data_IF_559510508208
#
_entry.id   IF_559510508208
#
_cell.length_a   1.000
_cell.length_b   1.000
_cell.length_c   1.000
_cell.angle_alpha   90.00
_cell.angle_beta   90.00
_cell.angle_gamma   90.00
#
_symmetry.space_group_name_H-M   'P 1'
#
loop_
_entity.id
_entity.type
_entity.pdbx_description
1 polymer ?
#
# COMPACT_ATOMS: atom_id res chain seq x y z
N UNK A 1 -4.96 -6.90 -26.76
CA UNK A 1 -5.19 -6.13 -25.02
C UNK A 1 -5.80 -6.91 -24.23
N UNK A 2 -6.16 -7.54 -23.87
CA UNK A 2 -6.72 -8.46 -22.87
C UNK A 2 -5.64 -9.40 -22.20
N UNK A 3 -4.56 -9.33 -22.35
CA UNK A 3 -3.17 -9.90 -21.83
C UNK A 3 -2.91 -9.12 -20.74
N UNK A 4 -2.33 -7.63 -20.99
CA UNK A 4 -2.10 -6.63 -20.58
C UNK A 4 -2.77 -6.85 -19.31
N UNK A 5 -3.94 -6.69 -19.48
CA UNK A 5 -4.98 -6.11 -18.17
C UNK A 5 -4.97 -7.17 -17.28
N UNK A 6 -4.46 -8.08 -17.62
CA UNK A 6 -4.28 -9.90 -16.55
C UNK A 6 -2.95 -9.74 -15.98
N UNK A 7 -1.83 -9.00 -16.48
CA UNK A 7 -0.83 -9.15 -16.00
C UNK A 7 -0.62 -7.84 -14.92
N UNK A 8 -1.43 -6.18 -15.57
CA UNK A 8 -1.06 -5.41 -14.56
C UNK A 8 -2.64 -5.46 -13.51
N UNK A 9 -3.73 -5.97 -13.95
CA UNK A 9 -4.51 -6.75 -12.37
C UNK A 9 -3.48 -7.69 -11.30
N UNK A 10 -3.07 -8.96 -11.73
CA UNK A 10 -1.93 -9.66 -11.18
C UNK A 10 -0.83 -8.57 -10.21
N UNK A 11 -0.40 -7.75 -10.60
CA UNK A 11 0.70 -6.96 -10.35
C UNK A 11 -0.18 -5.89 -9.53
N UNK A 12 -1.14 -5.56 -9.56
CA UNK A 12 -2.16 -4.88 -8.28
C UNK A 12 -2.38 -5.70 -7.10
N UNK A 13 -3.18 -7.14 -7.36
CA UNK A 13 -2.83 -7.96 -6.33
C UNK A 13 -2.04 -7.93 -5.39
N UNK A 14 -0.37 -8.31 -6.17
CA UNK A 14 0.91 -8.65 -5.69
C UNK A 14 0.99 -7.37 -4.81
N UNK A 15 1.04 -5.85 -5.78
CA UNK A 15 1.42 -4.81 -5.01
C UNK A 15 1.01 -4.88 -3.51
N UNK A 16 -0.32 -4.66 -3.44
CA UNK A 16 -1.46 -4.52 -2.17
C UNK A 16 -1.31 -5.69 -1.29
N UNK A 17 -0.66 -7.34 -1.92
CA UNK A 17 -0.47 -7.79 -0.83
C UNK A 17 0.79 -7.63 0.27
N UNK A 18 1.68 -7.34 -0.65
CA UNK A 18 3.07 -6.96 -0.49
C UNK A 18 2.79 -5.84 0.55
N UNK A 19 2.64 -4.76 0.60
CA UNK A 19 1.98 -3.56 1.23
C UNK A 19 0.97 -3.32 2.14
N UNK A 20 0.27 -4.55 2.10
CA UNK A 20 -0.44 -4.89 3.21
C UNK A 20 0.68 -5.77 4.61
N UNK A 21 1.36 -6.93 4.26
CA UNK A 21 2.22 -7.32 4.86
C UNK A 21 3.29 -6.54 5.17
N UNK A 22 4.00 -5.37 4.51
CA UNK A 22 4.74 -4.65 5.58
C UNK A 22 3.78 -3.83 6.04
N UNK A 23 3.23 -2.91 5.95
CA UNK A 23 2.24 -2.26 7.20
C UNK A 23 1.56 -3.28 8.59
N UNK A 24 1.58 -4.23 8.06
CA UNK A 24 1.30 -5.62 9.30
C UNK A 24 2.58 -5.77 9.83
N UNK A 25 4.11 -6.39 9.16
CA UNK A 25 5.43 -6.12 9.85
C UNK A 25 5.42 -4.71 10.77
N UNK A 26 5.39 -3.65 9.69
CA UNK A 26 5.88 -2.45 11.03
C UNK A 26 4.81 -2.33 11.90
N UNK A 27 3.53 -2.15 12.01
CA UNK A 27 2.77 -2.51 13.25
C UNK A 27 3.51 -3.59 14.36
N UNK A 28 4.03 -4.52 13.75
CA UNK A 28 4.66 -5.33 14.76
C UNK A 28 5.70 -4.82 15.80
N UNK A 29 6.66 -4.78 14.38
CA UNK A 29 8.18 -3.96 14.75
C UNK A 29 7.51 -2.88 16.10
N UNK A 30 6.79 -2.20 15.78
CA UNK A 30 6.52 -0.67 16.63
C UNK A 30 5.57 -1.06 17.97
N UNK A 31 5.20 -2.70 17.87
CA UNK A 31 4.38 -2.45 19.34
C UNK A 31 5.47 -3.32 19.71
N UNK A 32 6.71 -4.50 19.62
CA UNK A 32 7.78 -4.61 19.91
C UNK A 32 9.12 -4.20 20.35
N UNK A 33 9.06 -2.86 19.51
CA UNK A 33 10.32 -2.13 19.99
C UNK A 33 9.99 -1.02 20.94
N UNK A 34 9.02 -0.80 21.63
CA UNK A 34 8.38 0.19 22.43
C UNK A 34 7.89 1.38 21.73
N UNK A 35 6.79 1.90 21.39
CA UNK A 35 6.22 2.84 20.12
C UNK A 35 7.42 3.90 19.85
N UNK A 36 7.87 4.62 21.26
CA UNK A 36 8.57 5.31 21.14
C UNK A 36 9.95 6.04 20.69
N UNK A 37 10.51 4.22 19.93
CA UNK A 37 11.48 4.25 19.65
C UNK A 37 11.49 4.25 17.99
N UNK A 38 10.21 3.85 17.40
CA UNK A 38 10.64 3.45 15.76
C UNK A 38 9.62 4.67 15.39
N UNK A 39 10.66 5.61 14.65
CA UNK A 39 10.76 6.79 13.58
C UNK A 39 9.81 6.50 12.24
N UNK A 40 8.67 6.03 12.14
CA UNK A 40 7.74 5.36 11.12
C UNK A 40 6.45 6.13 11.04
N UNK A 41 6.31 7.07 9.88
CA UNK A 41 5.12 8.34 9.66
C UNK A 41 4.27 7.84 8.69
N UNK A 42 4.13 6.72 8.11
CA UNK A 42 3.28 6.46 6.75
C UNK A 42 1.76 6.98 7.22
N UNK A 43 1.24 7.15 8.55
CA UNK A 43 -0.07 7.88 8.81
C UNK A 43 0.28 9.26 9.32
N UNK A 44 -0.13 9.75 9.67
CA UNK A 44 -0.24 11.35 10.04
C UNK A 44 -0.45 11.43 11.65
N UNK A 45 -0.50 10.41 12.22
CA UNK A 45 -0.59 10.50 13.56
C UNK A 45 0.77 9.85 13.97
N UNK A 46 0.85 9.27 15.37
CA UNK A 46 2.23 9.09 16.36
C UNK A 46 1.83 8.41 17.02
N UNK A 47 2.78 7.71 18.12
CA UNK A 47 2.74 6.90 19.05
C UNK A 47 1.49 5.26 18.86
N UNK A 48 0.91 5.78 20.33
CA UNK A 48 0.11 4.06 20.28
C UNK A 48 -1.29 4.25 18.95
N UNK A 49 -1.16 5.58 18.67
CA UNK A 49 -2.62 5.81 17.47
C UNK A 49 -1.90 5.26 16.05
N UNK A 50 -0.70 5.35 15.82
CA UNK A 50 0.23 4.92 14.73
C UNK A 50 0.20 3.28 14.54
N UNK A 51 0.22 2.47 15.70
CA UNK A 51 -0.25 1.34 15.70
C UNK A 51 -1.63 0.95 15.31
N UNK A 52 -2.56 1.07 15.77
CA UNK A 52 -3.75 0.94 15.62
C UNK A 52 -4.18 1.40 14.72
N UNK A 53 -3.55 2.62 14.13
CA UNK A 53 -3.70 3.13 12.68
C UNK A 53 -3.17 1.53 11.45
N UNK A 54 -2.18 1.13 11.71
CA UNK A 54 -1.39 0.81 11.03
C UNK A 54 -2.35 -0.85 10.70
N UNK A 55 -2.76 -1.52 12.41
CA UNK A 55 -3.42 -2.84 12.37
C UNK A 55 -5.06 -2.63 11.56
N UNK A 56 -5.56 -1.59 11.73
CA UNK A 56 -6.94 -1.50 10.93
C UNK A 56 -6.55 -0.79 9.42
N UNK A 57 -5.59 -0.30 9.08
CA UNK A 57 -5.14 -0.28 7.67
C UNK A 57 -4.86 -1.47 7.01
N UNK A 58 -4.26 -2.69 7.58
CA UNK A 58 -4.04 -3.77 7.01
C UNK A 58 -4.84 -4.77 6.88
N UNK A 59 -6.11 -4.47 8.20
CA UNK A 59 -7.44 -5.27 8.04
C UNK A 59 -8.28 -4.40 6.96
N UNK A 60 -8.44 -3.56 6.83
CA UNK A 60 -9.11 -3.20 5.64
C UNK A 60 -8.33 -3.79 4.48
N UNK A 61 -6.82 -3.33 4.03
CA UNK A 61 -6.58 -3.65 2.99
C UNK A 61 -6.72 -5.26 2.64
N UNK A 62 -6.44 -5.85 3.31
CA UNK A 62 -6.78 -7.38 3.55
C UNK A 62 -8.16 -7.90 3.31
N UNK A 63 -9.05 -7.34 3.89
CA UNK A 63 -10.48 -7.75 3.38
C UNK A 63 -11.00 -7.18 1.70
N UNK A 64 -10.44 -6.01 1.77
CA UNK A 64 -10.73 -5.43 0.53
C UNK A 64 -9.94 -6.26 -0.99
N UNK A 65 -8.79 -6.80 -0.61
CA UNK A 65 -7.70 -7.40 -1.42
C UNK A 65 -8.35 -8.92 -1.32
N UNK A 66 -9.06 -9.56 -0.61
CA UNK A 66 -10.01 -10.82 -0.40
C UNK A 66 -11.53 -10.97 -1.11
N UNK A 67 -11.46 -9.92 -1.34
CA UNK A 67 -13.08 -9.93 -2.33
C UNK A 67 -12.03 -9.31 -4.04
N UNK A 68 -11.13 -8.84 -4.25
CA UNK A 68 -11.06 -7.93 -5.19
C UNK A 68 -9.93 -8.98 -5.93
N UNK A 69 -9.87 -10.20 -4.90
CA UNK A 69 -9.19 -11.68 -6.33
C UNK A 69 -10.47 -12.08 -6.98
N UNK A 70 -11.65 -12.22 -6.16
CA UNK A 70 -12.77 -12.25 -6.40
C UNK A 70 -13.56 -11.64 -7.49
N UNK A 71 -12.71 -10.98 -8.23
CA UNK A 71 -13.64 -9.90 -8.93
C UNK A 71 -14.86 -8.79 -8.13
N UNK A 72 -14.93 -9.30 -6.75
CA UNK A 72 -15.79 -8.51 -5.79
C UNK A 72 -15.41 -6.83 -5.66
N UNK A 73 -16.22 -5.91 -5.14
CA UNK A 73 -15.50 -4.67 -4.51
C UNK A 73 -14.33 -4.07 -5.22
N UNK A 74 -14.63 -3.78 -6.58
CA UNK A 74 -13.56 -3.42 -7.65
C UNK A 74 -13.78 -1.86 -7.41
N UNK A 75 -14.81 -1.45 -7.13
CA UNK A 75 -14.43 0.33 -6.55
C UNK A 75 -13.61 0.57 -5.21
N UNK A 76 -14.24 -0.54 -4.29
CA UNK A 76 -13.45 -0.08 -3.35
C UNK A 76 -11.75 -0.86 -3.31
N UNK A 77 -11.58 -1.48 -4.32
CA UNK A 77 -10.21 -1.49 -4.24
C UNK A 77 -9.08 -0.49 -5.46
N UNK A 78 -9.72 0.07 -6.18
CA UNK A 78 -9.14 0.97 -6.32
C UNK A 78 -9.45 2.67 -6.04
N UNK A 79 -10.13 2.94 -4.98
CA UNK A 79 -9.96 3.86 -4.45
C UNK A 79 -9.07 3.62 -2.72
N UNK A 80 -8.73 2.09 -2.61
CA UNK A 80 -8.14 1.31 -1.53
C UNK A 80 -6.49 1.87 -2.21
N UNK A 81 -6.17 1.57 -4.03
CA UNK A 81 -5.05 1.58 -4.43
C UNK A 81 -4.54 3.33 -4.28
N UNK A 82 -5.84 4.25 -4.68
CA UNK A 82 -5.39 5.59 -4.09
C UNK A 82 -5.04 6.29 -3.37
N UNK A 83 -5.41 5.63 -2.22
CA UNK A 83 -5.11 5.82 -1.22
C UNK A 83 -3.60 5.02 -0.44
N UNK A 84 -3.28 3.99 -0.38
CA UNK A 84 -2.25 3.65 -0.72
C UNK A 84 -1.04 4.40 -1.53
N UNK A 85 -1.22 4.59 -2.40
CA UNK A 85 -0.44 5.80 -3.35
C UNK A 85 -0.12 6.95 -2.75
N UNK A 86 -1.50 7.59 -2.20
CA UNK A 86 -1.46 8.66 -2.02
C UNK A 86 -0.42 8.58 -0.06
N UNK A 87 -0.55 7.60 0.38
CA UNK A 87 0.28 7.58 1.52
C UNK A 87 1.32 7.09 1.48
N UNK A 88 1.98 6.90 0.26
CA UNK A 88 3.41 6.56 0.25
C UNK A 88 3.66 7.95 0.12
N UNK A 89 3.31 8.61 -0.84
CA UNK A 89 3.22 10.23 -1.11
C UNK A 89 3.92 10.92 0.06
N UNK A 90 2.74 10.99 0.54
CA UNK A 90 3.09 11.63 2.37
C UNK A 90 3.93 10.80 2.72
N UNK A 91 4.41 9.88 3.11
CA UNK A 91 5.28 9.25 3.55
C UNK A 91 6.99 9.76 3.17
N UNK A 92 7.06 10.18 1.53
CA UNK A 92 8.42 10.70 1.67
C UNK A 92 8.40 12.28 1.48
N UNK A 93 7.39 12.60 1.14
CA UNK A 93 7.29 14.22 0.73
C UNK A 93 6.75 15.08 1.94
N UNK A 94 5.69 14.53 2.53
CA UNK A 94 5.13 15.60 3.48
C UNK A 94 5.04 14.99 5.38
N UNK A 95 6.35 13.64 5.09
CA UNK A 95 6.81 13.45 6.83
C UNK A 95 7.92 13.72 7.30
N UNK A 96 8.29 13.56 8.48
CA UNK A 96 9.77 14.18 8.83
C UNK A 96 10.62 12.94 7.98
N UNK A 97 10.63 12.48 6.93
CA UNK A 97 11.43 11.64 6.21
C UNK A 97 12.48 12.44 5.67
N UNK A 98 13.89 12.01 5.75
CA UNK A 98 14.75 12.84 5.06
C UNK A 98 15.64 12.09 4.24
N UNK A 99 16.25 12.65 2.97
CA UNK A 99 16.72 12.05 1.81
C UNK A 99 18.57 11.95 2.11
N UNK A 100 18.91 11.01 1.83
CA UNK A 100 20.51 11.40 2.25
C UNK A 100 20.70 11.49 0.95
N UNK A 101 22.16 12.80 0.98
CA UNK A 101 22.51 12.91 0.08
C UNK A 101 23.50 11.75 -0.63
N UNK A 102 23.69 11.31 -1.90
CA UNK A 102 24.09 10.27 -2.48
C UNK A 102 23.84 9.08 -2.36
N UNK A 103 22.95 8.47 -1.70
CA UNK A 103 22.31 7.42 -1.16
C UNK A 103 21.72 6.51 -2.41
N UNK A 104 20.92 7.18 -3.36
CA UNK A 104 19.60 6.64 -4.12
C UNK A 104 18.49 6.83 -3.76
N UNK A 105 18.05 6.89 -2.11
CA UNK A 105 16.95 7.45 -1.80
C UNK A 105 15.93 7.58 -2.70
N UNK A 106 16.33 9.03 -3.32
CA UNK A 106 15.33 9.51 -3.83
C UNK A 106 14.60 8.99 -5.21
N UNK A 107 15.66 8.34 -5.86
CA UNK A 107 15.03 7.25 -6.95
C UNK A 107 14.33 5.88 -6.84
N UNK A 108 14.46 5.45 -5.08
CA UNK A 108 13.84 4.29 -4.62
C UNK A 108 12.32 4.83 -4.36
N UNK A 109 12.50 6.03 -3.81
CA UNK A 109 10.88 6.80 -3.38
C UNK A 109 10.33 6.69 -5.13
N UNK A 110 11.08 7.61 -5.70
CA UNK A 110 10.00 7.48 -7.04
C UNK A 110 9.49 6.34 -7.66
N UNK A 111 10.54 5.57 -7.32
CA UNK A 111 9.80 4.39 -8.17
C UNK A 111 9.00 3.47 -7.11
N UNK A 112 9.01 3.25 -5.78
CA UNK A 112 8.19 3.08 -5.42
C UNK A 112 6.49 3.91 -5.20
N UNK A 113 6.57 4.81 -5.87
CA UNK A 113 5.48 5.90 -6.27
C UNK A 113 4.79 5.34 -7.54
N UNK A 114 6.21 5.54 -8.58
CA UNK A 114 5.40 4.62 -9.94
C UNK A 114 4.74 3.54 -9.86
N UNK A 115 5.40 2.26 -8.53
CA UNK A 115 5.29 1.19 -8.65
C UNK A 115 3.38 1.15 -7.86
N UNK A 116 3.02 2.19 -7.01
CA UNK A 116 1.86 2.24 -6.41
C UNK A 116 1.00 2.91 -7.54
N UNK A 117 1.43 4.05 -8.15
CA UNK A 117 0.68 4.34 -9.41
C UNK A 117 -0.10 3.33 -10.45
N UNK A 118 1.18 2.60 -10.93
CA UNK A 118 1.38 1.46 -11.65
C UNK A 118 0.29 0.67 -11.26
N UNK A 119 -0.16 0.26 -10.02
CA UNK A 119 -1.06 -0.89 -9.02
C UNK A 119 -2.38 -0.05 -8.50
N UNK A 120 -2.92 0.92 -8.91
CA UNK A 120 -3.60 1.78 -9.22
C UNK A 120 -4.30 1.59 -10.50
N UNK A 121 -3.79 2.02 -11.56
CA UNK A 121 -3.95 1.82 -12.56
C UNK A 121 -4.41 -0.06 -13.32
N UNK A 122 -3.39 -1.13 -12.46
CA UNK A 122 -4.00 -2.37 -12.13
C UNK A 122 -5.62 -2.43 -11.64
N UNK A 123 -5.60 -1.52 -10.44
CA UNK A 123 -6.84 -2.07 -9.69
C UNK A 123 -8.22 -1.16 -10.55
N UNK A 124 -7.68 -0.63 -11.34
CA UNK A 124 -9.02 0.16 -12.35
C UNK A 124 -9.92 -1.07 -13.44
N UNK A 125 -8.54 -1.97 -13.60
CA UNK A 125 -8.90 -2.76 -14.99
C UNK A 125 -9.79 -3.74 -14.11
N UNK A 126 -11.14 -4.05 -14.61
CA UNK A 126 -11.93 -4.88 -13.92
C UNK A 126 -11.10 -6.09 -14.22
N UNK A 127 -11.48 -7.30 -13.46
CA UNK A 127 -11.31 -8.83 -13.85
C UNK A 127 -12.61 -9.15 -14.97
N UNK A 128 -12.12 -9.98 -15.90
CA UNK A 128 -13.48 -10.80 -16.84
C UNK A 128 -13.86 -11.55 -15.49
N UNK A 129 -15.25 -11.32 -15.53
CA UNK A 129 -16.19 -12.25 -15.06
C UNK A 129 -16.05 -13.47 -15.30
N UNK A 130 -15.29 -14.73 -14.64
CA UNK A 130 -15.23 -15.87 -15.37
C UNK A 130 -17.09 -16.34 -14.65
N UNK A 131 -18.00 -17.14 -15.37
CA UNK A 131 -18.78 -17.93 -15.33
C UNK A 131 -18.65 -18.84 -13.97
N UNK A 132 -18.44 -18.88 -12.97
CA UNK A 132 -18.85 -19.42 -11.80
C UNK A 132 -19.44 -20.94 -11.98
#
# INVERSE_FOLDING_TARGET
MKFWSRILRLYSLAFHALFVLVILAMALIVLLSRPSTVNFYLLPWEGGALIYGLIVLALIGAVILLFARRGQLNGAFLAWSVLVAALIVRYYFFSPYRFTPGSGDVLLALAVILAALLAAVGAYLKQPKYPG
#
